data_IF_777368464446
#
_entry.id   IF_777368464446
#
_cell.length_a   1.000
_cell.length_b   1.000
_cell.length_c   1.000
_cell.angle_alpha   90.00
_cell.angle_beta   90.00
_cell.angle_gamma   90.00
#
_symmetry.space_group_name_H-M   'P 1'
#
loop_
_entity.id
_entity.type
_entity.pdbx_description
1 polymer ?
#
# COMPACT_ATOMS: atom_id res chain seq x y z
N UNK A 1 -28.81 74.32 11.95
CA UNK A 1 -27.80 73.03 11.87
C UNK A 1 -28.23 71.71 11.93
N UNK A 2 -27.95 71.46 10.80
CA UNK A 2 -28.67 69.59 10.36
C UNK A 2 -27.28 68.46 10.48
N UNK A 3 -27.72 67.86 11.34
CA UNK A 3 -26.62 66.72 10.76
C UNK A 3 -27.27 65.74 10.36
N UNK A 4 -26.14 65.34 9.67
CA UNK A 4 -26.43 63.90 8.25
C UNK A 4 -25.53 62.99 8.72
N UNK A 5 -26.55 62.12 8.83
CA UNK A 5 -25.88 60.94 9.55
C UNK A 5 -25.23 59.98 7.79
N UNK A 6 -24.15 59.55 8.37
CA UNK A 6 -23.29 58.68 7.26
C UNK A 6 -23.60 57.62 7.39
N UNK A 7 -24.35 56.26 6.90
CA UNK A 7 -24.42 55.07 7.21
C UNK A 7 -23.87 54.68 6.84
N UNK A 8 -22.83 53.94 6.95
CA UNK A 8 -21.48 53.16 6.36
C UNK A 8 -22.33 51.42 6.35
N UNK A 9 -22.11 51.01 4.93
CA UNK A 9 -22.92 49.86 4.28
C UNK A 9 -21.28 49.12 4.53
N UNK A 10 -21.56 48.01 5.43
CA UNK A 10 -20.23 47.35 5.05
C UNK A 10 -20.93 46.02 4.86
N UNK A 11 -19.80 45.70 3.40
CA UNK A 11 -19.74 44.40 3.13
C UNK A 11 -19.51 43.73 3.57
N UNK A 12 -20.09 42.27 3.79
CA UNK A 12 -19.24 40.94 4.43
C UNK A 12 -19.33 40.02 2.98
N UNK A 13 -17.91 40.53 2.53
CA UNK A 13 -17.28 39.41 1.53
C UNK A 13 -17.14 37.48 1.65
N UNK A 14 -18.48 36.72 1.51
CA UNK A 14 -18.32 35.62 1.62
C UNK A 14 -17.56 34.81 0.99
N UNK A 15 -16.40 34.72 1.22
CA UNK A 15 -15.43 33.86 0.63
C UNK A 15 -15.72 32.57 0.36
N UNK A 16 -16.12 32.22 -0.72
CA UNK A 16 -16.45 30.83 -1.27
C UNK A 16 -15.39 30.07 -1.23
N UNK A 17 -14.85 29.23 0.02
CA UNK A 17 -14.08 28.37 -0.15
C UNK A 17 -14.08 26.77 -1.40
N UNK A 18 -13.48 27.37 -2.37
CA UNK A 18 -13.88 25.83 -3.58
C UNK A 18 -12.82 24.73 -2.69
N UNK A 19 -13.59 23.78 -2.36
CA UNK A 19 -12.89 22.53 -1.99
C UNK A 19 -12.63 22.11 -3.00
N UNK A 20 -10.92 22.08 -3.35
CA UNK A 20 -10.34 21.33 -4.16
C UNK A 20 -11.08 19.72 -4.42
N UNK A 21 -10.81 19.25 -5.68
CA UNK A 21 -11.48 17.57 -5.41
C UNK A 21 -10.39 16.35 -4.67
N UNK A 22 -11.49 16.03 -3.88
CA UNK A 22 -10.97 14.77 -2.85
C UNK A 22 -9.90 13.98 -3.25
N UNK A 23 -9.04 13.65 -2.59
CA UNK A 23 -8.06 12.90 -3.10
C UNK A 23 -8.01 11.75 -2.03
N UNK A 24 -8.05 10.32 -2.83
CA UNK A 24 -7.89 8.95 -1.72
C UNK A 24 -6.52 9.13 -0.44
N UNK A 25 -7.18 9.23 0.51
CA UNK A 25 -6.02 9.46 1.99
C UNK A 25 -5.52 7.87 2.50
N UNK A 26 -6.16 6.68 2.06
CA UNK A 26 -5.65 5.62 2.66
C UNK A 26 -6.35 4.22 1.35
N UNK A 27 -5.49 3.52 1.16
CA UNK A 27 -5.89 1.99 0.76
C UNK A 27 -5.74 0.60 1.25
N UNK A 28 -6.79 0.17 1.28
CA UNK A 28 -7.38 -1.22 1.73
C UNK A 28 -7.17 -2.01 0.40
N UNK A 29 -5.70 -3.00 0.73
CA UNK A 29 -4.89 -3.81 0.16
C UNK A 29 -5.57 -5.24 0.17
N UNK A 30 -6.64 -5.95 -0.64
CA UNK A 30 -7.06 -7.78 -0.54
C UNK A 30 -6.15 -8.62 -0.85
N UNK A 31 -5.57 -9.41 -0.43
CA UNK A 31 -4.35 -10.29 -0.89
C UNK A 31 -5.41 -11.67 -0.71
N UNK A 32 -5.81 -12.68 -1.83
CA UNK A 32 -5.92 -13.97 -1.24
C UNK A 32 -4.59 -14.69 -1.54
N UNK A 33 -4.56 -15.24 -0.40
CA UNK A 33 -3.35 -16.94 -0.38
C UNK A 33 -3.89 -17.67 -0.98
N UNK A 34 -3.42 -18.57 -1.57
CA UNK A 34 -4.30 -19.74 -1.94
C UNK A 34 -4.19 -20.85 -1.33
N UNK A 35 -4.98 -21.59 -0.92
CA UNK A 35 -4.53 -22.99 -0.20
C UNK A 35 -3.64 -24.36 -1.31
N UNK A 36 -2.63 -24.23 -1.21
CA UNK A 36 -1.89 -25.21 -1.96
C UNK A 36 -1.93 -26.61 -1.93
N UNK A 37 -1.84 -28.12 -2.09
CA UNK A 37 -1.91 -29.24 -2.30
C UNK A 37 -0.10 -29.57 -2.22
N UNK A 38 0.54 -28.98 -1.41
CA UNK A 38 1.57 -29.80 -1.35
C UNK A 38 2.16 -30.53 -0.62
N UNK A 39 3.88 -31.12 -0.90
CA UNK A 39 3.71 -32.50 0.59
C UNK A 39 4.50 -31.57 1.63
N UNK A 40 4.78 -30.41 1.84
CA UNK A 40 5.53 -29.56 2.62
C UNK A 40 5.03 -27.89 2.60
N UNK A 41 3.83 -27.60 3.22
CA UNK A 41 3.11 -26.10 3.51
C UNK A 41 4.11 -25.49 4.07
N UNK A 42 4.46 -24.25 3.68
CA UNK A 42 4.81 -23.05 4.40
C UNK A 42 4.18 -22.05 4.23
N UNK A 43 3.85 -21.15 5.02
CA UNK A 43 3.33 -20.09 4.83
C UNK A 43 4.05 -18.44 3.91
N UNK A 44 3.39 -17.92 2.75
CA UNK A 44 4.17 -17.44 1.57
C UNK A 44 4.94 -16.18 2.74
N UNK A 45 5.42 -15.58 2.54
CA UNK A 45 6.25 -14.39 2.70
C UNK A 45 6.02 -13.52 1.78
N UNK A 46 5.54 -11.96 1.96
CA UNK A 46 4.36 -11.08 0.74
C UNK A 46 5.01 -10.30 1.34
N UNK A 47 5.23 -9.46 0.40
CA UNK A 47 5.90 -8.05 0.07
C UNK A 47 4.80 -7.32 -0.49
N UNK A 48 4.13 -5.93 0.16
CA UNK A 48 3.66 -5.38 -1.11
C UNK A 48 4.03 -4.27 -0.85
N UNK A 49 4.47 -3.58 -1.78
CA UNK A 49 5.17 -2.20 -2.06
C UNK A 49 4.31 -0.72 -3.38
N UNK A 50 4.91 -0.39 -3.52
CA UNK A 50 4.66 1.31 -4.81
C UNK A 50 6.07 1.28 -5.00
N UNK A 51 5.94 1.03 -6.58
CA UNK A 51 7.17 1.37 -7.50
C UNK A 51 6.60 2.54 -8.23
N UNK A 52 7.54 3.78 -8.84
CA UNK A 52 7.28 4.74 -9.78
C UNK A 52 8.94 4.43 -10.36
N UNK A 53 8.71 4.92 -11.78
CA UNK A 53 9.75 5.47 -12.62
C UNK A 53 10.44 6.49 -12.11
N UNK A 54 11.65 6.24 -11.91
CA UNK A 54 12.98 7.24 -10.79
C UNK A 54 12.94 7.43 -9.38
N UNK A 55 11.88 6.80 -8.89
CA UNK A 55 12.35 6.81 -7.54
C UNK A 55 12.09 5.77 -6.44
N UNK A 56 12.81 5.89 -5.71
CA UNK A 56 13.18 4.08 -4.77
C UNK A 56 11.75 3.73 -4.40
N UNK A 57 11.48 2.43 -4.30
CA UNK A 57 10.77 1.87 -3.61
C UNK A 57 10.11 1.99 -2.48
N UNK A 58 8.37 2.01 -2.50
CA UNK A 58 8.24 2.21 -0.62
C UNK A 58 7.58 0.89 -0.47
N UNK A 59 7.98 0.43 0.66
CA UNK A 59 7.32 -0.68 1.33
C UNK A 59 5.98 -0.14 1.93
N UNK A 60 5.01 -0.83 1.31
CA UNK A 60 3.74 -1.24 2.12
C UNK A 60 3.69 -1.43 3.47
N UNK A 61 4.11 -2.60 3.47
CA UNK A 61 3.59 -4.51 3.74
C UNK A 61 4.76 -4.92 3.95
N UNK A 62 5.11 -5.73 4.83
CA UNK A 62 6.20 -7.02 4.69
C UNK A 62 5.88 -7.92 5.79
N UNK A 63 5.56 -9.28 5.22
CA UNK A 63 5.29 -10.12 6.13
C UNK A 63 6.20 -11.07 6.31
N UNK A 64 6.82 -11.70 7.42
CA UNK A 64 7.83 -12.86 7.43
C UNK A 64 7.54 -13.49 8.70
N UNK A 65 8.55 -14.37 9.06
CA UNK A 65 8.03 -15.20 9.97
C UNK A 65 8.81 -14.51 10.84
N UNK A 66 8.15 -13.13 11.58
CA UNK A 66 8.40 -12.79 13.17
C UNK A 66 8.59 -13.09 13.84
N UNK A 67 8.10 -14.16 14.51
CA UNK A 67 8.00 -15.65 15.53
C UNK A 67 9.49 -16.41 15.65
N UNK A 68 10.32 -16.43 14.33
CA UNK A 68 11.60 -17.23 15.27
C UNK A 68 12.27 -16.93 15.54
N UNK A 69 13.15 -17.35 16.47
CA UNK A 69 13.94 -17.30 17.28
C UNK A 69 15.26 -16.66 17.03
N UNK A 70 16.20 -15.37 17.35
CA UNK A 70 17.22 -14.70 17.25
C UNK A 70 17.23 -14.05 15.52
N UNK A 71 15.56 -13.19 15.80
CA UNK A 71 15.10 -12.93 14.06
C UNK A 71 15.73 -14.15 12.82
N UNK A 72 16.01 -15.14 12.66
CA UNK A 72 16.01 -16.18 11.63
C UNK A 72 15.28 -16.00 10.84
N UNK A 73 13.49 -16.00 10.48
CA UNK A 73 12.78 -15.33 9.77
C UNK A 73 13.31 -13.82 8.57
N UNK A 74 13.98 -13.36 9.51
CA UNK A 74 14.61 -12.21 8.27
C UNK A 74 15.41 -12.50 7.08
N UNK A 75 16.88 -13.66 7.39
CA UNK A 75 17.10 -14.20 6.69
C UNK A 75 16.73 -14.57 5.35
N UNK A 76 14.88 -15.20 5.40
CA UNK A 76 15.04 -15.57 4.48
C UNK A 76 13.92 -14.07 3.21
N UNK A 77 14.15 -13.11 3.89
CA UNK A 77 13.79 -12.16 3.42
C UNK A 77 14.19 -11.86 1.80
N UNK A 78 15.03 -11.95 1.44
CA UNK A 78 15.96 -12.09 0.10
C UNK A 78 15.58 -13.23 -0.85
N UNK A 79 14.19 -13.97 -0.34
CA UNK A 79 13.82 -14.81 -1.54
C UNK A 79 12.34 -13.97 -2.39
N UNK A 80 11.58 -12.91 -1.11
CA UNK A 80 10.94 -11.61 -2.17
C UNK A 80 11.99 -10.86 -3.03
N UNK A 81 12.61 -11.24 -3.77
CA UNK A 81 13.68 -11.02 -4.71
C UNK A 81 13.39 -9.28 -4.95
N UNK A 82 12.06 -9.26 -5.62
CA UNK A 82 12.07 -7.94 -6.12
C UNK A 82 11.73 -7.06 -5.22
N UNK A 83 11.18 -7.34 -4.54
CA UNK A 83 10.98 -5.60 -2.96
C UNK A 83 12.40 -5.98 -2.45
N UNK A 84 12.92 -7.31 -2.11
CA UNK A 84 14.83 -6.88 -1.57
C UNK A 84 15.33 -6.07 -2.18
N UNK A 85 15.46 -5.92 -3.67
CA UNK A 85 16.16 -5.62 -4.29
C UNK A 85 15.81 -4.19 -4.30
N UNK A 86 14.81 -3.87 -4.31
CA UNK A 86 13.74 -2.32 -4.82
C UNK A 86 14.50 -1.87 -3.22
N UNK A 87 13.43 -2.45 -1.68
CA UNK A 87 13.24 -1.53 -0.44
C UNK A 87 14.08 -2.24 0.16
N UNK A 88 14.18 -3.43 -0.03
CA UNK A 88 14.05 -4.44 1.62
C UNK A 88 16.12 -4.23 2.30
N UNK A 89 16.82 -4.05 1.35
CA UNK A 89 18.14 -4.12 1.53
C UNK A 89 18.11 -2.57 2.52
N UNK A 90 17.51 -1.70 2.64
CA UNK A 90 17.24 -0.88 3.22
C UNK A 90 17.29 -0.72 4.82
N UNK A 91 16.63 -1.67 5.52
CA UNK A 91 15.78 -2.29 6.66
C UNK A 91 14.39 -1.58 7.13
N UNK A 92 14.18 -0.21 6.35
CA UNK A 92 13.65 0.82 7.09
C UNK A 92 12.29 -0.12 7.35
N UNK A 93 11.83 -0.90 7.03
CA UNK A 93 10.71 -1.81 6.78
C UNK A 93 10.18 -2.20 8.55
N UNK A 94 11.41 -2.14 9.57
CA UNK A 94 11.75 -2.50 10.53
C UNK A 94 10.81 -1.29 11.65
N UNK A 95 11.52 0.05 10.85
CA UNK A 95 11.32 1.12 12.20
C UNK A 95 10.01 1.42 11.84
N UNK A 96 9.63 1.64 10.58
CA UNK A 96 7.87 1.63 10.12
C UNK A 96 7.17 1.33 10.76
N UNK A 97 6.90 0.14 10.97
CA UNK A 97 5.87 -0.62 11.62
C UNK A 97 5.00 -1.19 10.24
N UNK A 98 5.80 -1.37 8.98
CA UNK A 98 4.99 -2.24 7.79
C UNK A 98 5.46 -3.33 8.35
N UNK A 99 6.32 -4.48 8.72
CA UNK A 99 6.45 -5.81 8.93
C UNK A 99 5.10 -6.49 9.77
N UNK A 100 4.77 -7.37 9.41
CA UNK A 100 4.06 -8.21 10.06
C UNK A 100 4.36 -9.70 9.96
N UNK A 101 3.69 -10.42 10.87
CA UNK A 101 3.33 -11.97 10.78
C UNK A 101 2.64 -12.35 9.51
N UNK A 102 3.56 -13.69 8.70
CA UNK A 102 3.08 -14.57 7.61
C UNK A 102 1.44 -14.98 8.03
N UNK A 103 0.93 -14.95 7.13
CA UNK A 103 -0.50 -15.26 7.20
C UNK A 103 -0.54 -16.98 6.31
N UNK A 104 -2.09 -17.59 7.43
CA UNK A 104 -2.83 -18.70 6.69
C UNK A 104 -3.29 -18.71 5.12
N UNK A 105 -3.53 -19.33 4.37
CA UNK A 105 -4.25 -19.73 3.51
C UNK A 105 -5.82 -18.55 3.79
N UNK A 106 -6.18 -17.91 2.71
CA UNK A 106 -7.34 -17.46 2.87
C UNK A 106 -7.36 -15.93 2.15
N UNK A 107 -8.67 -15.04 2.39
CA UNK A 107 -8.45 -13.48 2.22
C UNK A 107 -7.83 -12.75 3.60
N UNK A 108 -6.85 -11.91 2.89
CA UNK A 108 -6.04 -11.46 3.72
C UNK A 108 -6.30 -9.85 3.48
N UNK A 109 -6.45 -9.01 4.61
CA UNK A 109 -6.28 -7.56 4.38
C UNK A 109 -6.21 -7.07 4.85
N UNK A 110 -4.97 -5.67 4.21
CA UNK A 110 -4.14 -4.95 5.10
C UNK A 110 -4.88 -3.57 4.91
N UNK A 111 -4.64 -2.33 5.48
CA UNK A 111 -5.46 -0.74 5.54
C UNK A 111 -3.79 -0.40 5.53
N UNK A 112 -3.76 0.50 4.52
CA UNK A 112 -2.12 1.61 4.12
C UNK A 112 -2.99 2.93 4.55
N UNK A 113 -2.43 3.32 5.49
CA UNK A 113 -2.89 4.55 6.21
C UNK A 113 -2.29 6.02 5.02
N UNK A 114 -2.51 7.44 5.22
CA UNK A 114 -2.62 8.46 4.21
C UNK A 114 -0.51 8.40 4.81
N UNK A 115 -0.29 8.60 5.91
CA UNK A 115 0.91 8.47 6.08
C UNK A 115 1.60 8.08 5.37
N UNK A 116 1.55 6.64 4.45
CA UNK A 116 2.61 5.48 4.20
C UNK A 116 2.39 6.36 2.77
N UNK A 117 1.11 6.54 2.07
CA UNK A 117 0.78 7.03 0.96
C UNK A 117 1.12 8.56 0.97
N UNK A 118 1.26 9.36 1.65
CA UNK A 118 1.99 10.40 1.78
C UNK A 118 2.72 10.97 1.10
N UNK A 119 2.87 12.10 0.48
CA UNK A 119 3.79 12.55 -1.02
C UNK A 119 4.29 11.82 -1.92
N UNK A 120 3.05 11.06 -2.22
CA UNK A 120 2.71 11.26 -3.64
C UNK A 120 2.67 12.02 -4.54
N UNK A 121 3.53 12.05 -5.76
CA UNK A 121 3.13 13.18 -6.75
C UNK A 121 2.47 12.54 -7.77
N UNK A 122 1.16 13.46 -8.46
CA UNK A 122 0.82 13.06 -9.65
C UNK A 122 1.83 12.45 -11.02
N UNK A 123 1.23 11.09 -10.91
CA UNK A 123 1.89 10.00 -11.89
C UNK A 123 1.28 8.84 -11.89
N UNK A 124 2.30 8.18 -12.87
CA UNK A 124 2.12 6.96 -12.50
C UNK A 124 2.90 6.25 -11.76
N UNK A 125 1.99 4.93 -11.54
CA UNK A 125 2.57 4.20 -10.14
C UNK A 125 2.35 2.44 -10.38
N UNK A 126 2.74 1.88 -10.00
CA UNK A 126 2.24 0.24 -9.52
C UNK A 126 2.41 -0.48 -8.29
N UNK A 127 1.51 -0.77 -7.76
CA UNK A 127 1.34 -1.41 -6.98
C UNK A 127 1.74 -2.82 -6.96
N UNK A 128 2.71 -3.43 -6.23
CA UNK A 128 3.60 -4.49 -5.99
C UNK A 128 2.93 -5.72 -5.42
N UNK A 129 2.57 -6.72 -4.75
CA UNK A 129 2.11 -7.83 -4.59
C UNK A 129 3.34 -9.22 -4.97
N UNK A 130 4.13 -9.19 -4.38
CA UNK A 130 5.18 -10.09 -4.24
C UNK A 130 4.92 -11.57 -3.47
N UNK A 131 5.37 -12.63 -3.77
CA UNK A 131 4.98 -14.15 -2.53
C UNK A 131 6.05 -14.67 -2.98
N UNK A 132 6.28 -15.09 -1.68
CA UNK A 132 7.66 -16.22 -2.08
C UNK A 132 7.55 -17.01 -0.83
N UNK A 133 7.46 -18.56 -1.22
CA UNK A 133 7.43 -19.79 -0.17
C UNK A 133 8.18 -20.93 0.17
N UNK A 134 8.59 -20.62 1.03
CA UNK A 134 10.03 -21.87 1.40
C UNK A 134 9.99 -23.08 1.18
N UNK A 135 11.04 -23.66 0.25
CA UNK A 135 10.03 -25.15 -0.44
C UNK A 135 9.21 -24.62 -1.25
N UNK A 136 9.24 -23.66 -1.81
CA UNK A 136 7.75 -23.26 -2.95
C UNK A 136 8.22 -22.40 -4.17
N UNK A 137 7.55 -21.73 -4.81
CA UNK A 137 7.34 -20.61 -5.49
C UNK A 137 7.59 -19.25 -5.23
N UNK A 138 7.33 -18.70 -5.96
CA UNK A 138 7.64 -17.27 -6.19
C UNK A 138 6.59 -16.11 -6.91
N UNK A 139 5.85 -15.49 -7.08
CA UNK A 139 4.94 -15.12 -7.37
C UNK A 139 5.04 -13.51 -7.29
N UNK A 140 4.65 -12.48 -8.66
CA UNK A 140 4.56 -11.29 -8.72
C UNK A 140 3.17 -10.36 -9.22
N UNK A 141 1.99 -10.20 -8.29
CA UNK A 141 1.34 -9.67 -9.22
C UNK A 141 2.00 -8.03 -8.87
N UNK A 142 1.30 -7.35 -10.01
CA UNK A 142 1.53 -5.94 -10.66
C UNK A 142 0.34 -5.10 -10.87
N UNK A 143 -0.16 -4.13 -10.32
CA UNK A 143 -1.33 -3.25 -10.72
C UNK A 143 -1.21 -1.84 -11.23
N UNK A 144 -1.12 -1.17 -12.20
CA UNK A 144 -0.64 -0.01 -12.76
C UNK A 144 -1.70 0.67 -12.45
N UNK A 145 -1.38 2.17 -12.04
CA UNK A 145 -2.13 2.93 -12.19
C UNK A 145 -1.62 4.38 -12.09
N UNK A 146 -2.78 5.25 -11.99
CA UNK A 146 -2.23 6.76 -12.12
C UNK A 146 -2.73 7.73 -11.09
N UNK A 147 -1.72 8.00 -10.39
CA UNK A 147 -2.02 8.92 -9.17
C UNK A 147 -2.32 10.67 -9.28
N UNK A 148 -3.34 11.18 -8.41
CA UNK A 148 -3.85 10.64 -7.51
C UNK A 148 -5.56 10.11 -8.56
N UNK A 149 -5.98 8.93 -7.23
CA UNK A 149 -7.33 8.18 -7.62
C UNK A 149 -7.97 9.22 -6.85
N UNK A 150 -9.27 9.00 -7.13
CA UNK A 150 -10.77 9.21 -6.54
C UNK A 150 -11.03 8.46 -5.70
N UNK A 151 -11.39 8.79 -4.72
CA UNK A 151 -12.40 7.97 -3.25
C UNK A 151 -12.61 6.46 -3.93
N UNK A 152 -12.90 5.76 -3.38
CA UNK A 152 -14.06 4.82 -3.98
C UNK A 152 -13.11 3.63 -5.26
N UNK A 153 -12.21 4.30 -5.79
CA UNK A 153 -11.68 3.97 -6.84
C UNK A 153 -10.80 2.57 -6.62
N UNK A 154 -11.36 1.29 -7.05
CA UNK A 154 -10.67 -0.31 -6.82
C UNK A 154 -9.47 -0.42 -8.24
N UNK A 155 -8.00 -1.05 -7.74
CA UNK A 155 -7.79 -1.79 -8.89
C UNK A 155 -7.50 -3.35 -8.65
N UNK A 156 -7.63 -4.27 -9.47
CA UNK A 156 -7.26 -5.61 -9.51
C UNK A 156 -6.48 -6.20 -10.06
N UNK A 157 -6.13 -7.14 -9.91
CA UNK A 157 -5.48 -8.54 -10.99
C UNK A 157 -5.33 -9.97 -9.79
N UNK A 158 -4.98 -11.03 -10.68
CA UNK A 158 -4.61 -11.57 -9.61
C UNK A 158 -3.60 -12.88 -10.26
N UNK A 159 -3.09 -13.98 -9.35
CA UNK A 159 -2.00 -14.53 -9.91
C UNK A 159 -2.66 -15.97 -10.09
N UNK A 160 -1.80 -17.07 -10.18
CA UNK A 160 -1.93 -18.04 -10.94
C UNK A 160 -1.42 -18.93 -9.79
N UNK A 161 -0.28 -18.98 -8.76
CA UNK A 161 0.29 -19.67 -8.26
C UNK A 161 0.65 -19.56 -6.73
N UNK A 162 1.14 -18.90 -6.15
CA UNK A 162 1.22 -18.20 -4.82
C UNK A 162 0.65 -17.53 -4.48
N UNK A 163 -0.14 -16.44 -5.20
CA UNK A 163 -1.04 -15.67 -5.26
C UNK A 163 -2.70 -15.76 -5.85
N UNK A 164 -3.69 -15.54 -5.30
CA UNK A 164 -4.79 -15.71 -6.00
C UNK A 164 -5.54 -14.30 -6.51
N UNK A 165 -6.84 -13.56 -6.25
CA UNK A 165 -7.23 -12.35 -6.05
C UNK A 165 -6.48 -11.78 -5.10
N UNK A 166 -5.84 -10.68 -6.20
CA UNK A 166 -5.60 -9.24 -5.07
C UNK A 166 -6.36 -7.82 -5.99
N UNK A 167 -6.39 -7.37 -4.80
CA UNK A 167 -7.25 -6.18 -5.01
C UNK A 167 -6.87 -5.38 -3.83
N UNK A 168 -6.79 -3.51 -4.95
CA UNK A 168 -6.80 -2.26 -3.72
C UNK A 168 -7.49 -1.09 -4.33
N UNK A 169 -8.33 -0.88 -3.17
CA UNK A 169 -9.40 0.18 -3.02
C UNK A 169 -8.88 1.52 -2.07
N UNK A 170 -9.02 2.26 -3.19
CA UNK A 170 -8.79 3.37 -2.25
C UNK A 170 -9.95 4.26 -1.69
N UNK A 171 -9.41 4.97 -0.52
CA UNK A 171 -10.10 5.59 0.65
C UNK A 171 -10.51 7.12 0.43
N UNK A 172 -11.23 7.72 0.67
CA UNK A 172 -11.20 8.90 1.62
C UNK A 172 -10.69 9.33 2.16
#
# INVERSE_FOLDING_TARGET
>A
MQLRHHLILTGAAAGLIAAGPATAQSVDVSITVPRLTVAEYHKPYVAVYLEATGAPARTLSIWYDVAKAKDEGRKWLNEVRGWWRASGRTGSYIADGSSGATRAPGVQKISVNAARLGGLKPGQYTLVIEAAREVGGREVVRLPFTWPLKPGQTIQAAGKTELGAVSATFKP
#
